data_IF_718652781165
#
_entry.id   IF_718652781165
#
_cell.length_a   1.000
_cell.length_b   1.000
_cell.length_c   1.000
_cell.angle_alpha   90.00
_cell.angle_beta   90.00
_cell.angle_gamma   90.00
#
_symmetry.space_group_name_H-M   'P 1'
#
loop_
_entity.id
_entity.type
_entity.pdbx_description
1 polymer ?
2 non-polymer ?
3 non-polymer ?
4 water ?
#
# COMPACT_ATOMS: atom_id res chain seq x y z
N UNK A 23 -16.22 19.78 3.89
CA UNK A 23 -15.08 19.08 4.49
C UNK A 23 -15.15 17.58 4.25
N UNK A 24 -16.35 17.01 4.37
CA UNK A 24 -16.58 15.62 3.99
C UNK A 24 -16.79 15.55 2.47
N UNK A 25 -17.35 16.62 1.92
CA UNK A 25 -17.47 16.76 0.48
C UNK A 25 -16.07 16.90 -0.11
N UNK A 26 -15.24 17.70 0.56
CA UNK A 26 -13.87 17.91 0.13
C UNK A 26 -13.09 16.60 0.16
N UNK A 27 -13.25 15.84 1.23
CA UNK A 27 -12.58 14.55 1.38
C UNK A 27 -12.98 13.60 0.25
N UNK A 28 -14.25 13.67 -0.15
CA UNK A 28 -14.77 12.81 -1.22
C UNK A 28 -14.14 13.17 -2.56
N UNK A 29 -14.00 14.47 -2.83
CA UNK A 29 -13.37 14.94 -4.05
C UNK A 29 -11.91 14.49 -4.14
N UNK A 30 -11.21 14.59 -3.02
CA UNK A 30 -9.79 14.23 -2.97
C UNK A 30 -9.62 12.72 -3.16
N UNK A 31 -10.49 11.93 -2.56
CA UNK A 31 -10.43 10.47 -2.70
C UNK A 31 -10.67 10.07 -4.16
N UNK A 32 -11.59 10.77 -4.81
CA UNK A 32 -11.89 10.51 -6.22
C UNK A 32 -10.72 10.92 -7.11
N UNK A 33 -10.12 12.07 -6.80
CA UNK A 33 -8.94 12.53 -7.52
C UNK A 33 -7.80 11.55 -7.35
N UNK A 34 -7.65 11.00 -6.15
CA UNK A 34 -6.58 10.06 -5.87
C UNK A 34 -6.78 8.74 -6.61
N UNK A 35 -8.04 8.38 -6.87
CA UNK A 35 -8.34 7.15 -7.59
C UNK A 35 -7.77 7.18 -9.00
N UNK A 36 -8.03 8.26 -9.72
CA UNK A 36 -7.56 8.38 -11.11
C UNK A 36 -6.04 8.58 -11.12
N UNK A 37 -5.52 9.30 -10.13
CA UNK A 37 -4.08 9.53 -9.99
C UNK A 37 -3.33 8.20 -9.87
N UNK A 38 -3.85 7.31 -9.04
CA UNK A 38 -3.26 5.99 -8.85
C UNK A 38 -3.25 5.22 -10.17
N UNK A 39 -4.30 5.43 -10.97
CA UNK A 39 -4.42 4.77 -12.26
C UNK A 39 -3.39 5.34 -13.22
N UNK A 40 -3.25 6.67 -13.21
CA UNK A 40 -2.25 7.35 -14.01
C UNK A 40 -0.84 6.91 -13.63
N UNK A 41 -0.59 6.81 -12.33
CA UNK A 41 0.73 6.41 -11.83
C UNK A 41 1.08 4.99 -12.25
N UNK A 42 0.07 4.11 -12.33
CA UNK A 42 0.28 2.74 -12.79
C UNK A 42 0.86 2.75 -14.21
N UNK A 43 0.31 3.59 -15.07
CA UNK A 43 0.78 3.70 -16.44
C UNK A 43 2.19 4.26 -16.49
N UNK A 44 2.43 5.33 -15.75
CA UNK A 44 3.75 5.96 -15.71
C UNK A 44 4.82 4.96 -15.24
N UNK A 45 4.41 4.06 -14.35
CA UNK A 45 5.31 3.01 -13.87
C UNK A 45 5.58 2.00 -14.97
N UNK A 46 4.54 1.64 -15.72
CA UNK A 46 4.67 0.73 -16.85
C UNK A 46 5.61 1.31 -17.91
N UNK A 47 5.33 2.55 -18.30
CA UNK A 47 6.13 3.23 -19.31
C UNK A 47 7.59 3.34 -18.89
N UNK A 48 7.81 3.74 -17.64
CA UNK A 48 9.15 3.91 -17.11
C UNK A 48 9.91 2.58 -17.09
N UNK A 49 9.20 1.52 -16.72
CA UNK A 49 9.80 0.19 -16.60
C UNK A 49 10.14 -0.39 -17.97
N UNK A 50 9.24 -0.19 -18.93
CA UNK A 50 9.45 -0.68 -20.29
C UNK A 50 10.64 0.00 -20.95
N UNK A 51 10.94 1.22 -20.53
CA UNK A 51 12.05 1.99 -21.07
C UNK A 51 13.32 1.79 -20.25
N UNK A 52 13.24 0.95 -19.22
CA UNK A 52 14.38 0.67 -18.37
C UNK A 52 14.82 1.87 -17.55
N UNK A 53 13.92 2.83 -17.39
CA UNK A 53 14.21 4.04 -16.61
C UNK A 53 13.89 3.79 -15.13
N UNK A 54 14.82 3.14 -14.43
CA UNK A 54 14.59 2.72 -13.05
C UNK A 54 14.36 3.90 -12.10
N UNK A 55 15.17 4.93 -12.23
CA UNK A 55 15.08 6.10 -11.37
C UNK A 55 13.69 6.71 -11.44
N UNK A 56 13.17 6.81 -12.65
CA UNK A 56 11.83 7.34 -12.88
C UNK A 56 10.77 6.40 -12.34
N UNK A 57 10.96 5.10 -12.56
CA UNK A 57 10.01 4.09 -12.11
C UNK A 57 9.87 4.11 -10.59
N UNK A 58 11.00 4.10 -9.89
CA UNK A 58 11.01 4.12 -8.43
C UNK A 58 10.26 5.34 -7.88
N UNK A 59 10.55 6.50 -8.45
CA UNK A 59 9.92 7.74 -8.02
C UNK A 59 8.40 7.66 -8.14
N UNK A 60 7.92 7.11 -9.25
CA UNK A 60 6.47 6.97 -9.45
C UNK A 60 5.90 5.89 -8.53
N UNK A 61 6.71 4.91 -8.18
CA UNK A 61 6.28 3.85 -7.26
C UNK A 61 6.09 4.40 -5.85
N UNK A 62 6.99 5.29 -5.42
CA UNK A 62 6.86 5.93 -4.12
C UNK A 62 5.62 6.82 -4.09
N UNK A 63 5.42 7.59 -5.16
CA UNK A 63 4.25 8.46 -5.27
C UNK A 63 2.96 7.64 -5.25
N UNK A 64 3.02 6.42 -5.75
CA UNK A 64 1.88 5.52 -5.75
C UNK A 64 1.53 5.12 -4.33
N UNK A 65 2.54 4.79 -3.53
CA UNK A 65 2.34 4.42 -2.14
C UNK A 65 1.75 5.58 -1.35
N UNK A 66 2.22 6.79 -1.65
CA UNK A 66 1.74 7.99 -0.97
C UNK A 66 0.25 8.21 -1.23
N UNK A 67 -0.12 8.19 -2.51
CA UNK A 67 -1.50 8.39 -2.91
C UNK A 67 -2.41 7.31 -2.35
N UNK A 68 -1.88 6.10 -2.29
CA UNK A 68 -2.63 4.96 -1.80
C UNK A 68 -2.93 5.09 -0.32
N UNK A 69 -1.90 5.37 0.47
CA UNK A 69 -2.07 5.56 1.90
C UNK A 69 -2.96 6.77 2.21
N UNK A 70 -2.75 7.85 1.47
CA UNK A 70 -3.57 9.04 1.62
C UNK A 70 -5.03 8.70 1.37
N UNK A 71 -5.27 7.90 0.34
CA UNK A 71 -6.62 7.48 -0.01
C UNK A 71 -7.30 6.70 1.12
N UNK A 72 -6.61 5.69 1.65
CA UNK A 72 -7.24 4.81 2.64
C UNK A 72 -7.50 5.55 3.95
N UNK A 73 -6.65 6.52 4.27
CA UNK A 73 -6.81 7.32 5.47
C UNK A 73 -8.09 8.15 5.39
N UNK A 74 -8.32 8.77 4.24
CA UNK A 74 -9.53 9.55 4.02
C UNK A 74 -10.77 8.66 3.98
N UNK A 75 -10.60 7.44 3.48
CA UNK A 75 -11.69 6.46 3.45
C UNK A 75 -12.03 6.00 4.86
N UNK A 76 -11.04 6.06 5.73
CA UNK A 76 -11.20 5.69 7.13
C UNK A 76 -11.81 6.83 7.95
N UNK A 77 -12.14 7.93 7.30
CA UNK A 77 -12.77 9.06 7.95
C UNK A 77 -11.80 9.98 8.65
N UNK A 78 -10.51 9.77 8.46
CA UNK A 78 -9.49 10.62 9.05
C UNK A 78 -9.53 12.02 8.44
N UNK A 79 -9.47 13.04 9.29
CA UNK A 79 -9.50 14.42 8.81
C UNK A 79 -8.28 14.72 7.95
N UNK A 80 -8.42 15.64 7.01
CA UNK A 80 -7.41 15.87 5.98
C UNK A 80 -6.05 16.31 6.55
N UNK A 81 -6.05 17.26 7.52
CA UNK A 81 -4.76 17.66 8.09
C UNK A 81 -4.01 16.50 8.74
N UNK A 82 -4.74 15.63 9.42
CA UNK A 82 -4.14 14.49 10.10
C UNK A 82 -3.69 13.43 9.09
N UNK A 83 -4.47 13.26 8.02
CA UNK A 83 -4.15 12.29 6.98
C UNK A 83 -2.79 12.58 6.35
N UNK A 84 -2.53 13.87 6.09
CA UNK A 84 -1.25 14.30 5.54
C UNK A 84 -0.11 13.87 6.46
N UNK A 85 -0.26 14.13 7.75
CA UNK A 85 0.80 13.84 8.72
C UNK A 85 1.02 12.34 8.89
N UNK A 86 -0.07 11.57 8.91
CA UNK A 86 0.03 10.12 9.08
C UNK A 86 0.58 9.46 7.82
N UNK A 87 0.25 10.01 6.66
CA UNK A 87 0.79 9.50 5.40
C UNK A 87 2.29 9.76 5.32
N UNK A 88 2.72 10.93 5.81
CA UNK A 88 4.13 11.26 5.85
C UNK A 88 4.91 10.27 6.69
N UNK A 89 4.33 9.89 7.83
CA UNK A 89 4.96 8.91 8.72
C UNK A 89 5.04 7.54 8.05
N UNK A 90 3.95 7.16 7.39
CA UNK A 90 3.89 5.93 6.61
C UNK A 90 5.03 5.85 5.60
N UNK A 91 5.22 6.94 4.87
CA UNK A 91 6.24 7.01 3.83
C UNK A 91 7.65 6.90 4.41
N UNK A 92 7.86 7.48 5.59
CA UNK A 92 9.16 7.43 6.24
C UNK A 92 9.46 6.01 6.72
N UNK A 93 8.45 5.34 7.25
CA UNK A 93 8.60 3.99 7.76
C UNK A 93 8.86 3.00 6.64
N UNK A 94 8.40 3.32 5.43
CA UNK A 94 8.62 2.47 4.27
C UNK A 94 10.02 2.64 3.72
N UNK A 95 10.75 3.63 4.23
CA UNK A 95 12.13 3.84 3.85
C UNK A 95 12.30 4.92 2.79
N UNK A 96 11.43 5.92 2.81
CA UNK A 96 11.52 7.05 1.90
C UNK A 96 11.34 8.36 2.66
N UNK A 97 12.28 8.67 3.57
CA UNK A 97 12.13 9.82 4.47
C UNK A 97 12.26 11.17 3.78
N UNK A 98 12.94 11.21 2.63
CA UNK A 98 13.11 12.47 1.92
C UNK A 98 11.84 12.86 1.18
N UNK A 99 11.25 11.91 0.46
CA UNK A 99 9.92 12.12 -0.13
C UNK A 99 8.93 12.48 0.97
N UNK A 100 9.05 11.80 2.10
CA UNK A 100 8.12 11.96 3.22
C UNK A 100 8.10 13.39 3.76
N UNK A 101 9.27 14.00 3.90
CA UNK A 101 9.35 15.36 4.44
C UNK A 101 8.86 16.39 3.43
N UNK A 102 9.17 16.17 2.15
CA UNK A 102 8.65 17.02 1.09
C UNK A 102 7.13 16.90 1.02
N UNK A 103 6.66 15.67 1.14
CA UNK A 103 5.23 15.38 1.19
C UNK A 103 4.59 16.10 2.36
N UNK A 104 5.23 16.05 3.52
CA UNK A 104 4.69 16.66 4.73
C UNK A 104 4.62 18.18 4.64
N UNK A 105 5.75 18.79 4.25
CA UNK A 105 5.84 20.25 4.16
C UNK A 105 4.88 20.80 3.13
N UNK A 106 4.81 20.15 1.97
CA UNK A 106 3.90 20.58 0.92
C UNK A 106 2.44 20.35 1.33
N UNK A 107 2.19 19.23 1.99
CA UNK A 107 0.86 18.91 2.46
C UNK A 107 0.32 19.99 3.38
N UNK A 108 1.13 20.38 4.36
CA UNK A 108 0.76 21.43 5.31
C UNK A 108 0.44 22.73 4.57
N UNK A 109 1.21 23.01 3.53
CA UNK A 109 1.02 24.20 2.72
C UNK A 109 -0.28 24.08 1.91
N UNK A 110 -0.55 22.88 1.41
CA UNK A 110 -1.74 22.64 0.61
C UNK A 110 -3.02 22.69 1.45
N UNK A 111 -2.93 22.23 2.70
CA UNK A 111 -4.06 22.30 3.62
C UNK A 111 -4.49 23.75 3.81
N UNK A 112 -3.51 24.61 4.07
CA UNK A 112 -3.73 26.05 4.18
C UNK A 112 -4.47 26.60 2.96
N UNK A 113 -3.96 26.28 1.78
CA UNK A 113 -4.53 26.79 0.54
C UNK A 113 -5.87 26.13 0.23
N UNK A 114 -6.08 24.93 0.75
CA UNK A 114 -7.32 24.21 0.54
C UNK A 114 -8.46 24.83 1.32
N UNK A 115 -8.22 25.14 2.59
CA UNK A 115 -9.28 25.56 3.49
C UNK A 115 -9.55 27.06 3.40
N UNK A 116 -8.68 27.77 2.67
CA UNK A 116 -8.93 29.17 2.33
C UNK A 116 -9.36 29.29 0.86
N UNK A 117 -9.67 28.14 0.25
CA UNK A 117 -10.34 28.09 -1.03
C UNK A 117 -9.50 28.34 -2.27
N UNK A 118 -8.19 28.38 -2.12
CA UNK A 118 -7.30 28.72 -3.23
C UNK A 118 -6.96 27.51 -4.12
N UNK A 119 -7.40 26.33 -3.72
CA UNK A 119 -7.24 25.14 -4.56
C UNK A 119 -8.43 24.20 -4.41
N UNK A 120 -8.66 23.39 -5.43
CA UNK A 120 -9.73 22.39 -5.41
C UNK A 120 -9.22 21.07 -4.84
N UNK A 121 -10.13 20.14 -4.60
CA UNK A 121 -9.79 18.83 -4.10
C UNK A 121 -8.86 18.11 -5.07
N UNK A 122 -9.10 18.29 -6.36
CA UNK A 122 -8.28 17.68 -7.39
C UNK A 122 -6.87 18.27 -7.38
N UNK A 123 -6.79 19.60 -7.34
CA UNK A 123 -5.51 20.29 -7.26
C UNK A 123 -4.73 19.85 -6.04
N UNK A 124 -5.42 19.78 -4.90
CA UNK A 124 -4.84 19.32 -3.65
C UNK A 124 -4.21 17.94 -3.82
N UNK A 125 -4.98 17.02 -4.40
CA UNK A 125 -4.53 15.65 -4.58
C UNK A 125 -3.30 15.57 -5.48
N UNK A 126 -3.36 16.26 -6.62
CA UNK A 126 -2.27 16.20 -7.59
C UNK A 126 -0.98 16.80 -7.04
N UNK A 127 -1.05 18.01 -6.52
CA UNK A 127 0.13 18.69 -6.01
C UNK A 127 0.72 17.97 -4.78
N UNK A 128 -0.14 17.34 -4.00
CA UNK A 128 0.30 16.61 -2.81
C UNK A 128 1.17 15.42 -3.21
N UNK A 129 0.73 14.70 -4.23
CA UNK A 129 1.41 13.48 -4.66
C UNK A 129 2.61 13.77 -5.56
N UNK A 130 2.46 14.72 -6.47
CA UNK A 130 3.45 14.92 -7.53
C UNK A 130 4.57 15.89 -7.18
N UNK A 131 4.30 16.87 -6.32
CA UNK A 131 5.33 17.85 -5.96
C UNK A 131 6.53 17.19 -5.28
N UNK A 132 6.27 16.25 -4.35
CA UNK A 132 7.41 15.56 -3.72
C UNK A 132 8.02 14.51 -4.64
N UNK A 133 7.32 14.16 -5.72
CA UNK A 133 7.79 13.15 -6.65
C UNK A 133 8.85 13.70 -7.60
N UNK A 134 9.08 15.01 -7.54
CA UNK A 134 10.04 15.66 -8.41
C UNK A 134 11.47 15.26 -8.06
N UNK A 135 12.38 15.47 -9.00
CA UNK A 135 13.76 15.04 -8.84
C UNK A 135 14.60 16.10 -8.14
N UNK B 22 12.79 -16.96 18.62
CA UNK B 22 13.44 -16.13 17.56
C UNK B 22 12.44 -15.31 16.74
N UNK B 23 11.63 -14.48 17.42
CA UNK B 23 10.62 -13.74 16.66
C UNK B 23 11.20 -12.67 15.73
N UNK B 24 12.30 -12.03 16.14
CA UNK B 24 12.88 -10.96 15.34
C UNK B 24 13.56 -11.50 14.09
N UNK B 25 14.08 -12.72 14.17
CA UNK B 25 14.70 -13.35 13.01
C UNK B 25 13.61 -13.72 12.00
N UNK B 26 12.53 -14.32 12.50
CA UNK B 26 11.37 -14.66 11.68
C UNK B 26 10.86 -13.43 10.94
N UNK B 27 10.68 -12.33 11.66
CA UNK B 27 10.15 -11.10 11.10
C UNK B 27 11.01 -10.64 9.92
N UNK B 28 12.32 -10.63 10.12
CA UNK B 28 13.25 -10.22 9.06
C UNK B 28 13.15 -11.16 7.86
N UNK B 29 13.06 -12.46 8.13
CA UNK B 29 12.92 -13.46 7.08
C UNK B 29 11.61 -13.30 6.32
N UNK B 30 10.54 -13.02 7.05
CA UNK B 30 9.23 -12.82 6.43
C UNK B 30 9.23 -11.56 5.57
N UNK B 31 9.87 -10.50 6.05
CA UNK B 31 9.96 -9.26 5.29
C UNK B 31 10.74 -9.46 3.99
N UNK B 32 11.78 -10.30 4.05
CA UNK B 32 12.57 -10.62 2.87
C UNK B 32 11.72 -11.37 1.85
N UNK B 33 10.99 -12.37 2.33
CA UNK B 33 10.11 -13.17 1.48
C UNK B 33 9.05 -12.31 0.80
N UNK B 34 8.51 -11.35 1.55
CA UNK B 34 7.45 -10.49 1.03
C UNK B 34 7.93 -9.63 -0.13
N UNK B 35 9.18 -9.17 -0.07
CA UNK B 35 9.77 -8.40 -1.15
C UNK B 35 9.77 -9.20 -2.44
N UNK B 36 10.18 -10.46 -2.36
CA UNK B 36 10.13 -11.38 -3.49
C UNK B 36 8.69 -11.57 -3.98
N UNK B 37 7.80 -11.82 -3.04
CA UNK B 37 6.40 -12.11 -3.35
C UNK B 37 5.74 -10.96 -4.11
N UNK B 38 6.07 -9.73 -3.75
CA UNK B 38 5.50 -8.57 -4.42
C UNK B 38 5.88 -8.54 -5.90
N UNK B 39 7.12 -8.92 -6.19
CA UNK B 39 7.60 -9.00 -7.57
C UNK B 39 6.92 -10.15 -8.31
N UNK B 40 6.81 -11.29 -7.64
CA UNK B 40 6.12 -12.45 -8.21
C UNK B 40 4.65 -12.13 -8.47
N UNK B 41 4.02 -11.43 -7.54
CA UNK B 41 2.63 -11.03 -7.69
C UNK B 41 2.45 -10.09 -8.88
N UNK B 42 3.38 -9.16 -9.05
CA UNK B 42 3.35 -8.26 -10.19
C UNK B 42 3.37 -9.05 -11.48
N UNK B 43 4.21 -10.08 -11.53
CA UNK B 43 4.29 -10.95 -12.70
C UNK B 43 2.99 -11.72 -12.86
N UNK B 44 2.46 -12.19 -11.73
CA UNK B 44 1.20 -12.92 -11.73
C UNK B 44 0.07 -12.06 -12.28
N UNK B 45 0.12 -10.77 -11.97
CA UNK B 45 -0.88 -9.83 -12.47
C UNK B 45 -0.77 -9.69 -14.00
N UNK B 46 0.46 -9.71 -14.51
CA UNK B 46 0.69 -9.62 -15.95
C UNK B 46 0.16 -10.85 -16.67
N UNK B 47 0.32 -12.03 -16.06
CA UNK B 47 -0.24 -13.26 -16.62
C UNK B 47 -1.76 -13.15 -16.71
N UNK B 48 -2.37 -12.61 -15.66
CA UNK B 48 -3.82 -12.46 -15.59
C UNK B 48 -4.32 -11.53 -16.68
N UNK B 49 -3.57 -10.47 -16.94
CA UNK B 49 -3.93 -9.48 -17.95
C UNK B 49 -3.86 -10.07 -19.35
N UNK B 50 -2.79 -10.81 -19.61
CA UNK B 50 -2.64 -11.51 -20.89
C UNK B 50 -3.75 -12.52 -21.08
N UNK B 51 -4.23 -13.07 -19.97
CA UNK B 51 -5.29 -14.08 -20.00
C UNK B 51 -6.68 -13.45 -20.06
N UNK B 52 -6.75 -12.13 -19.97
CA UNK B 52 -8.02 -11.43 -19.94
C UNK B 52 -8.89 -11.87 -18.77
N UNK B 53 -8.24 -12.34 -17.72
CA UNK B 53 -8.93 -12.78 -16.51
C UNK B 53 -9.01 -11.65 -15.49
N UNK B 54 -10.07 -10.85 -15.58
CA UNK B 54 -10.22 -9.67 -14.75
C UNK B 54 -10.29 -9.98 -13.25
N UNK B 55 -11.10 -10.97 -12.90
CA UNK B 55 -11.33 -11.29 -11.49
C UNK B 55 -10.05 -11.80 -10.83
N UNK B 56 -9.29 -12.62 -11.53
CA UNK B 56 -8.04 -13.12 -10.97
C UNK B 56 -7.01 -12.01 -10.86
N UNK B 57 -7.02 -11.10 -11.82
CA UNK B 57 -6.14 -9.93 -11.77
C UNK B 57 -6.45 -9.09 -10.53
N UNK B 58 -7.75 -8.91 -10.27
CA UNK B 58 -8.19 -8.14 -9.12
C UNK B 58 -7.82 -8.81 -7.80
N UNK B 59 -7.92 -10.14 -7.75
CA UNK B 59 -7.57 -10.87 -6.54
C UNK B 59 -6.10 -10.72 -6.20
N UNK B 60 -5.24 -10.79 -7.23
CA UNK B 60 -3.80 -10.66 -7.03
C UNK B 60 -3.42 -9.22 -6.70
N UNK B 61 -4.24 -8.27 -7.14
CA UNK B 61 -4.03 -6.87 -6.79
C UNK B 61 -4.28 -6.66 -5.30
N UNK B 62 -5.31 -7.30 -4.77
CA UNK B 62 -5.62 -7.22 -3.35
C UNK B 62 -4.53 -7.89 -2.52
N UNK B 63 -4.06 -9.03 -3.00
CA UNK B 63 -2.98 -9.76 -2.34
C UNK B 63 -1.72 -8.91 -2.30
N UNK B 64 -1.52 -8.12 -3.35
CA UNK B 64 -0.38 -7.21 -3.42
C UNK B 64 -0.48 -6.15 -2.32
N UNK B 65 -1.68 -5.62 -2.13
CA UNK B 65 -1.93 -4.64 -1.07
C UNK B 65 -1.74 -5.27 0.30
N UNK B 66 -2.19 -6.50 0.45
CA UNK B 66 -2.06 -7.23 1.71
C UNK B 66 -0.58 -7.44 2.03
N UNK B 67 0.20 -7.81 1.03
CA UNK B 67 1.62 -8.08 1.20
C UNK B 67 2.39 -6.80 1.54
N UNK B 68 1.96 -5.70 0.94
CA UNK B 68 2.57 -4.40 1.23
C UNK B 68 2.33 -3.98 2.66
N UNK B 69 1.08 -4.08 3.10
CA UNK B 69 0.71 -3.69 4.46
C UNK B 69 1.40 -4.58 5.48
N UNK B 70 1.39 -5.89 5.24
CA UNK B 70 2.05 -6.83 6.12
C UNK B 70 3.54 -6.51 6.25
N UNK B 71 4.16 -6.22 5.12
CA UNK B 71 5.57 -5.86 5.09
C UNK B 71 5.86 -4.64 5.96
N UNK B 72 5.00 -3.63 5.85
CA UNK B 72 5.21 -2.37 6.54
C UNK B 72 4.98 -2.50 8.04
N UNK B 73 3.97 -3.26 8.42
CA UNK B 73 3.69 -3.51 9.82
C UNK B 73 4.92 -4.13 10.47
N UNK B 74 5.50 -5.13 9.79
CA UNK B 74 6.69 -5.79 10.30
C UNK B 74 7.88 -4.83 10.32
N UNK B 75 7.92 -3.91 9.36
CA UNK B 75 8.97 -2.90 9.32
C UNK B 75 8.83 -1.93 10.48
N UNK B 76 7.60 -1.76 10.94
CA UNK B 76 7.31 -0.92 12.10
C UNK B 76 7.60 -1.64 13.42
N UNK B 77 8.08 -2.87 13.32
CA UNK B 77 8.44 -3.64 14.49
C UNK B 77 7.26 -4.30 15.16
N UNK B 78 6.12 -4.35 14.47
CA UNK B 78 4.91 -4.96 15.00
C UNK B 78 5.07 -6.49 15.06
N UNK B 79 4.69 -7.07 16.20
CA UNK B 79 4.77 -8.52 16.36
C UNK B 79 3.89 -9.22 15.32
N UNK B 80 4.31 -10.40 14.89
CA UNK B 80 3.68 -11.08 13.76
C UNK B 80 2.19 -11.35 13.96
N UNK B 81 1.78 -11.85 15.14
CA UNK B 81 0.34 -12.07 15.34
C UNK B 81 -0.49 -10.80 15.20
N UNK B 82 0.04 -9.68 15.68
CA UNK B 82 -0.66 -8.41 15.60
C UNK B 82 -0.65 -7.86 14.17
N UNK B 83 0.43 -8.13 13.45
CA UNK B 83 0.56 -7.71 12.06
C UNK B 83 -0.53 -8.35 11.20
N UNK B 84 -0.80 -9.63 11.44
CA UNK B 84 -1.84 -10.34 10.72
C UNK B 84 -3.21 -9.72 10.93
N UNK B 85 -3.52 -9.37 12.18
CA UNK B 85 -4.82 -8.81 12.53
C UNK B 85 -5.00 -7.42 11.94
N UNK B 86 -3.96 -6.60 12.04
CA UNK B 86 -4.03 -5.23 11.53
C UNK B 86 -4.03 -5.21 10.01
N UNK B 87 -3.34 -6.16 9.39
CA UNK B 87 -3.38 -6.30 7.94
C UNK B 87 -4.79 -6.66 7.49
N UNK B 88 -5.45 -7.52 8.24
CA UNK B 88 -6.82 -7.90 7.94
C UNK B 88 -7.76 -6.69 8.01
N UNK B 89 -7.53 -5.82 8.99
CA UNK B 89 -8.34 -4.62 9.15
C UNK B 89 -8.10 -3.65 8.00
N UNK B 90 -6.85 -3.52 7.60
CA UNK B 90 -6.48 -2.67 6.46
C UNK B 90 -7.23 -3.08 5.20
N UNK B 91 -7.32 -4.38 4.97
CA UNK B 91 -7.98 -4.90 3.78
C UNK B 91 -9.48 -4.61 3.78
N UNK B 92 -10.09 -4.65 4.96
CA UNK B 92 -11.51 -4.37 5.09
C UNK B 92 -11.80 -2.89 4.81
N UNK B 93 -10.98 -2.02 5.38
CA UNK B 93 -11.16 -0.58 5.20
C UNK B 93 -10.96 -0.18 3.74
N UNK B 94 -10.18 -0.97 3.00
CA UNK B 94 -9.96 -0.74 1.58
C UNK B 94 -11.13 -1.24 0.76
N UNK B 95 -12.09 -1.89 1.41
CA UNK B 95 -13.29 -2.36 0.74
C UNK B 95 -13.17 -3.80 0.25
N UNK B 96 -12.41 -4.62 0.97
CA UNK B 96 -12.30 -6.04 0.66
C UNK B 96 -12.48 -6.90 1.90
N UNK B 97 -13.64 -6.77 2.57
CA UNK B 97 -13.91 -7.54 3.80
C UNK B 97 -13.92 -9.06 3.56
N UNK B 98 -14.17 -9.48 2.33
CA UNK B 98 -14.20 -10.90 1.99
C UNK B 98 -12.79 -11.50 2.05
N UNK B 99 -11.85 -10.87 1.34
CA UNK B 99 -10.46 -11.30 1.34
C UNK B 99 -9.87 -11.16 2.74
N UNK B 100 -10.33 -10.15 3.48
CA UNK B 100 -9.81 -9.84 4.80
C UNK B 100 -10.05 -10.98 5.79
N UNK B 101 -11.26 -11.56 5.76
CA UNK B 101 -11.60 -12.63 6.69
C UNK B 101 -10.92 -13.93 6.32
N UNK B 102 -10.79 -14.22 5.02
CA UNK B 102 -10.00 -15.35 4.57
C UNK B 102 -8.55 -15.15 5.00
N UNK B 103 -8.06 -13.94 4.78
CA UNK B 103 -6.69 -13.56 5.15
C UNK B 103 -6.45 -13.72 6.65
N UNK B 104 -7.42 -13.30 7.46
CA UNK B 104 -7.28 -13.36 8.91
C UNK B 104 -7.22 -14.81 9.40
N UNK B 105 -8.20 -15.61 9.01
CA UNK B 105 -8.30 -16.99 9.45
C UNK B 105 -7.07 -17.79 9.06
N UNK B 106 -6.62 -17.63 7.81
CA UNK B 106 -5.44 -18.33 7.33
C UNK B 106 -4.19 -17.82 8.03
N UNK B 107 -4.14 -16.51 8.26
CA UNK B 107 -3.03 -15.91 8.97
C UNK B 107 -2.90 -16.47 10.38
N UNK B 108 -4.01 -16.55 11.10
CA UNK B 108 -4.03 -17.11 12.45
C UNK B 108 -3.52 -18.55 12.42
N UNK B 109 -3.91 -19.28 11.43
CA UNK B 109 -3.48 -20.65 11.26
C UNK B 109 -2.00 -20.73 10.96
N UNK B 110 -1.50 -19.86 10.12
CA UNK B 110 -0.08 -19.87 9.76
C UNK B 110 0.81 -19.45 10.94
N UNK B 111 0.31 -18.54 11.77
CA UNK B 111 1.03 -18.14 12.98
C UNK B 111 1.20 -19.35 13.90
N UNK B 112 0.11 -20.07 14.10
CA UNK B 112 0.12 -21.33 14.84
C UNK B 112 1.21 -22.27 14.32
N UNK B 113 1.19 -22.50 13.01
CA UNK B 113 2.15 -23.40 12.37
C UNK B 113 3.55 -22.80 12.36
N UNK B 114 3.64 -21.48 12.33
CA UNK B 114 4.94 -20.80 12.36
C UNK B 114 5.59 -20.92 13.73
N UNK B 115 4.77 -20.87 14.78
CA UNK B 115 5.29 -20.92 16.14
C UNK B 115 5.73 -22.33 16.53
N UNK B 116 5.13 -23.33 15.89
CA UNK B 116 5.46 -24.72 16.17
C UNK B 116 6.45 -25.27 15.15
N UNK B 117 7.13 -24.37 14.43
CA UNK B 117 8.22 -24.72 13.55
C UNK B 117 7.84 -25.51 12.31
N UNK B 118 6.55 -25.66 12.05
CA UNK B 118 6.09 -26.44 10.91
C UNK B 118 6.26 -25.73 9.57
N UNK B 119 6.49 -24.41 9.63
CA UNK B 119 6.71 -23.63 8.41
C UNK B 119 7.85 -22.65 8.60
N UNK B 120 8.50 -22.29 7.48
CA UNK B 120 9.54 -21.28 7.50
C UNK B 120 8.93 -19.89 7.35
N UNK B 121 9.73 -18.87 7.54
CA UNK B 121 9.28 -17.50 7.33
C UNK B 121 8.86 -17.30 5.89
N UNK B 122 9.55 -17.99 4.99
CA UNK B 122 9.27 -17.90 3.56
C UNK B 122 7.95 -18.57 3.22
N UNK B 123 7.74 -19.77 3.77
CA UNK B 123 6.49 -20.48 3.58
C UNK B 123 5.32 -19.68 4.14
N UNK B 124 5.49 -19.20 5.36
CA UNK B 124 4.51 -18.34 6.03
C UNK B 124 4.06 -17.21 5.11
N UNK B 125 5.03 -16.43 4.63
CA UNK B 125 4.76 -15.28 3.78
C UNK B 125 4.02 -15.67 2.51
N UNK B 126 4.51 -16.71 1.84
CA UNK B 126 3.92 -17.14 0.57
C UNK B 126 2.49 -17.64 0.76
N UNK B 127 2.28 -18.52 1.73
CA UNK B 127 0.96 -19.09 1.98
C UNK B 127 -0.02 -18.06 2.54
N UNK B 128 0.50 -17.05 3.24
CA UNK B 128 -0.33 -16.01 3.81
C UNK B 128 -0.99 -15.15 2.73
N UNK B 129 -0.20 -14.79 1.72
CA UNK B 129 -0.64 -13.85 0.69
C UNK B 129 -1.33 -14.52 -0.50
N UNK B 130 -0.84 -15.70 -0.90
CA UNK B 130 -1.35 -16.36 -2.10
C UNK B 130 -2.63 -17.17 -1.86
N UNK B 131 -2.77 -17.76 -0.67
CA UNK B 131 -3.93 -18.62 -0.41
C UNK B 131 -5.27 -17.89 -0.57
N UNK B 132 -5.43 -16.74 0.10
CA UNK B 132 -6.75 -16.10 0.04
C UNK B 132 -7.09 -15.55 -1.34
N UNK B 133 -6.05 -15.22 -2.12
CA UNK B 133 -6.26 -14.71 -3.48
C UNK B 133 -6.62 -15.84 -4.43
N UNK B 134 -6.24 -17.07 -4.08
CA UNK B 134 -6.55 -18.24 -4.90
C UNK B 134 -7.75 -19.00 -4.35
N UNK B 135 -8.34 -18.49 -3.27
CA UNK B 135 -9.50 -19.11 -2.64
C UNK B 135 -10.79 -18.48 -3.14
#
# INVERSE_FOLDING_TARGET
MRGSHHHHHHGTGENLYFQGGSPEQMAEEIRQALEKILKQLENEIEIARNAGDDEREDRYRIAYLAALEAYRLLAEGVRIPEAVQRAAAYLASMGYPHYAELFRAKGEELVKRLLEGKVTGEEFARQLVFYPAQAV
MRGSHHHHHHGTGENLYFQGGSPEQMAEEIRQALEKILKQLENEIEIARNAGDDEREDRYRIAYLAALEAYRLLAEGVRIPEAVQRAAAYLASMGYPHYAELFRAKGEELVKRLLEGKVTGEEFARQLVFYPAQAV
#
